data_IF_641038649210
#
_entry.id   IF_641038649210
#
_cell.length_a   1.000
_cell.length_b   1.000
_cell.length_c   1.000
_cell.angle_alpha   90.00
_cell.angle_beta   90.00
_cell.angle_gamma   90.00
#
_symmetry.space_group_name_H-M   'P 1'
#
loop_
_entity.id
_entity.type
_entity.pdbx_description
1 polymer ?
#
# COMPACT_ATOMS: atom_id res chain seq x y z
N UNK A 1 -5.07 11.74 18.69
CA UNK A 1 -4.72 11.65 17.03
C UNK A 1 -3.15 11.53 16.86
N UNK A 2 -2.72 10.08 17.54
CA UNK A 2 -1.09 9.94 17.99
C UNK A 2 -0.82 8.99 17.02
N UNK A 3 -1.59 7.76 16.36
CA UNK A 3 -0.86 7.34 15.58
C UNK A 3 -1.53 7.60 13.56
N UNK A 4 -1.84 8.87 13.23
CA UNK A 4 -1.99 9.16 11.96
C UNK A 4 -1.02 10.31 11.53
N UNK A 5 -0.33 10.57 11.79
CA UNK A 5 0.77 11.06 11.33
C UNK A 5 1.70 10.94 10.24
N UNK A 6 1.86 9.45 9.94
CA UNK A 6 2.58 8.80 9.08
C UNK A 6 1.68 8.59 8.01
N UNK A 7 0.16 8.80 8.10
CA UNK A 7 -0.70 8.03 7.35
C UNK A 7 -0.97 8.69 5.83
N UNK A 8 -0.93 8.41 4.40
CA UNK A 8 -1.09 9.30 3.59
C UNK A 8 -2.44 8.28 3.31
N UNK A 9 -3.43 9.00 2.83
CA UNK A 9 -4.59 8.20 2.35
C UNK A 9 -4.73 8.40 0.80
N UNK A 10 -4.80 7.00 0.10
CA UNK A 10 -4.79 6.24 -1.39
C UNK A 10 -6.48 6.64 -1.47
N UNK A 11 -6.78 7.74 -2.51
CA UNK A 11 -8.27 7.91 -3.04
C UNK A 11 -8.03 7.69 -3.98
N UNK A 12 -9.17 7.79 -4.23
CA UNK A 12 -10.22 7.74 -5.48
C UNK A 12 -11.61 8.95 -5.62
N UNK A 13 -11.96 9.35 -6.74
CA UNK A 13 -13.10 10.26 -7.08
C UNK A 13 -13.54 11.05 -6.03
N UNK A 14 -14.48 10.38 -5.26
CA UNK A 14 -15.42 11.51 -3.91
C UNK A 14 -14.39 10.89 -2.82
N UNK A 15 -13.76 10.48 -2.62
CA UNK A 15 -13.02 10.06 -1.27
C UNK A 15 -12.17 11.00 -1.16
N UNK A 16 -11.45 11.62 -1.75
CA UNK A 16 -10.15 12.61 -2.12
C UNK A 16 -10.65 14.17 -1.35
N UNK A 17 -11.48 14.83 -1.62
CA UNK A 17 -12.33 15.49 -1.00
C UNK A 17 -12.69 15.22 0.53
N UNK A 18 -13.13 14.11 1.24
CA UNK A 18 -13.14 13.80 2.28
C UNK A 18 -11.81 13.47 2.96
N UNK A 19 -11.20 13.29 2.50
CA UNK A 19 -9.34 12.83 3.12
C UNK A 19 -9.40 14.30 3.01
N UNK A 20 -9.25 15.56 2.05
CA UNK A 20 -8.58 16.57 2.02
C UNK A 20 -9.49 17.45 3.27
N UNK A 21 -10.41 17.53 3.42
CA UNK A 21 -11.06 17.98 4.59
C UNK A 21 -10.43 17.57 6.02
N UNK A 22 -10.32 16.37 6.05
CA UNK A 22 -9.55 15.84 7.31
C UNK A 22 -7.82 16.14 7.57
N UNK A 23 -7.48 17.11 6.90
CA UNK A 23 -5.95 17.73 6.73
C UNK A 23 -4.74 16.66 6.45
N UNK A 24 -5.73 15.25 6.00
CA UNK A 24 -4.96 14.38 6.05
C UNK A 24 -3.87 14.13 4.45
N UNK A 25 -2.27 13.79 4.26
CA UNK A 25 -1.86 13.56 3.71
C UNK A 25 -2.48 12.54 2.25
N UNK A 26 -2.91 12.60 1.26
CA UNK A 26 -2.85 12.35 0.28
C UNK A 26 -2.12 11.79 -1.11
N UNK A 27 -2.53 10.22 -1.59
CA UNK A 27 -2.06 9.88 -2.61
C UNK A 27 -2.84 9.99 -3.94
N UNK A 28 -2.58 10.67 -4.98
CA UNK A 28 -3.98 10.97 -6.02
C UNK A 28 -3.36 10.02 -7.03
N UNK A 29 -3.92 9.09 -7.36
CA UNK A 29 -3.64 8.35 -8.56
C UNK A 29 -4.45 8.86 -9.92
N UNK A 30 -3.89 9.98 -10.22
CA UNK A 30 -4.14 10.90 -11.37
C UNK A 30 -3.09 10.88 -12.49
N UNK A 31 -2.12 10.21 -12.76
CA UNK A 31 -1.01 10.30 -13.84
C UNK A 31 -0.88 8.91 -14.84
N UNK A 32 -1.33 9.00 -15.69
CA UNK A 32 -1.11 7.16 -16.65
C UNK A 32 -0.15 8.06 -17.76
N UNK A 33 0.54 7.16 -18.54
CA UNK A 33 1.44 7.16 -19.55
C UNK A 33 -0.14 7.05 -20.74
N UNK A 34 0.15 7.67 -22.08
CA UNK A 34 -0.38 7.31 -23.17
C UNK A 34 0.04 6.61 -24.24
N UNK A 35 -0.69 5.55 -25.04
CA UNK A 35 0.26 4.85 -26.42
C UNK A 35 0.53 5.84 -26.85
N UNK A 36 1.28 7.23 -27.13
CA UNK A 36 1.88 7.67 -27.77
C UNK A 36 3.16 8.04 -26.80
N UNK A 37 3.35 7.41 -25.50
CA UNK A 37 4.12 7.43 -24.66
C UNK A 37 4.41 8.76 -23.78
N UNK A 38 3.29 9.62 -24.01
CA UNK A 38 3.33 10.99 -22.90
C UNK A 38 2.86 10.14 -21.46
N UNK A 39 3.08 11.30 -20.80
CA UNK A 39 2.45 11.78 -19.66
C UNK A 39 1.50 12.57 -19.78
N UNK A 40 0.21 11.43 -18.88
CA UNK A 40 -1.09 12.22 -19.58
C UNK A 40 -1.87 12.80 -17.72
N UNK A 41 -2.53 13.13 -17.42
CA UNK A 41 -3.80 13.33 -16.37
C UNK A 41 -4.74 12.54 -16.87
N UNK A 42 -4.78 11.49 -15.77
CA UNK A 42 -6.63 10.72 -16.07
C UNK A 42 -7.58 11.85 -15.56
N UNK A 43 -8.43 11.45 -16.31
CA UNK A 43 -9.46 11.84 -15.73
C UNK A 43 -10.51 11.71 -14.38
N UNK A 44 -9.58 12.52 -13.49
CA UNK A 44 -9.89 12.53 -11.78
C UNK A 44 -9.42 13.81 -11.17
N UNK A 45 -10.55 14.62 -10.99
CA UNK A 45 -10.69 15.99 -10.45
C UNK A 45 -9.86 17.21 -10.28
N UNK A 46 -10.02 18.51 -10.58
CA UNK A 46 -9.43 19.43 -10.21
C UNK A 46 -8.31 19.17 -9.49
N UNK A 47 -7.01 20.07 -10.46
CA UNK A 47 -5.72 19.91 -10.07
C UNK A 47 -5.74 20.59 -8.39
N UNK A 48 -5.17 19.22 -7.07
CA UNK A 48 -4.86 19.37 -5.84
C UNK A 48 -3.22 19.64 -5.81
N UNK A 49 -2.99 20.97 -5.22
CA UNK A 49 -1.49 21.17 -4.93
C UNK A 49 -1.04 20.59 -3.57
N UNK A 50 0.09 19.73 -3.07
CA UNK A 50 0.56 19.69 -2.35
C UNK A 50 -0.09 18.09 -2.01
N UNK A 51 -0.54 17.37 -2.73
CA UNK A 51 -1.08 16.09 -2.68
C UNK A 51 0.21 14.95 -3.50
N UNK A 52 0.23 13.65 -2.78
CA UNK A 52 1.16 12.74 -3.67
C UNK A 52 0.84 12.76 -5.02
N UNK A 53 1.57 12.57 -5.91
CA UNK A 53 1.04 12.20 -7.43
C UNK A 53 1.33 10.37 -8.07
N UNK A 54 0.61 10.20 -8.11
CA UNK A 54 0.62 8.23 -8.75
C UNK A 54 0.47 8.12 -9.76
N UNK A 55 1.24 7.49 -10.80
CA UNK A 55 1.22 7.05 -12.01
C UNK A 55 0.68 5.61 -11.78
N UNK A 56 0.18 5.22 -12.81
CA UNK A 56 -0.14 3.94 -12.81
C UNK A 56 0.51 2.98 -14.66
N UNK A 57 0.01 1.80 -14.22
CA UNK A 57 0.99 1.63 -15.24
C UNK A 57 0.74 1.59 -16.81
N UNK A 58 1.74 1.98 -17.51
CA UNK A 58 1.59 2.04 -19.08
C UNK A 58 1.10 1.15 -19.71
N UNK A 59 0.01 1.43 -20.60
CA UNK A 59 -0.62 1.02 -21.62
C UNK A 59 0.15 -0.80 -22.18
N UNK A 60 -0.18 -1.71 -22.79
CA UNK A 60 0.85 -3.27 -22.96
C UNK A 60 1.62 -2.72 -24.21
N UNK A 61 1.34 -1.41 -24.77
CA UNK A 61 1.46 -1.25 -26.62
C UNK A 61 1.64 -0.03 -26.28
N UNK A 62 2.68 0.92 -26.60
CA UNK A 62 3.75 2.19 -26.48
C UNK A 62 4.04 2.40 -28.27
N UNK A 63 3.68 3.09 -28.59
CA UNK A 63 4.48 3.19 -30.30
C UNK A 63 6.11 3.81 -30.42
N UNK A 64 6.00 4.55 -29.36
CA UNK A 64 7.14 5.23 -29.03
C UNK A 64 7.77 5.29 -27.43
N UNK A 65 8.70 5.15 -26.83
CA UNK A 65 8.84 5.56 -25.73
C UNK A 65 10.28 5.83 -25.20
N UNK A 66 10.53 6.98 -25.07
CA UNK A 66 11.70 7.61 -23.76
C UNK A 66 11.25 7.49 -22.77
N UNK A 67 11.65 6.63 -21.90
CA UNK A 67 11.70 6.91 -20.53
C UNK A 67 12.09 7.76 -19.58
N UNK A 68 13.16 8.19 -19.96
CA UNK A 68 13.94 9.64 -19.66
C UNK A 68 13.04 11.06 -19.77
N UNK A 69 12.17 11.00 -20.99
CA UNK A 69 11.68 11.85 -21.33
C UNK A 69 10.11 12.20 -20.61
N UNK A 70 9.62 10.78 -20.31
CA UNK A 70 8.87 10.70 -19.82
C UNK A 70 9.08 11.39 -17.90
N UNK A 71 10.04 10.64 -17.74
CA UNK A 71 10.42 11.04 -16.08
C UNK A 71 10.72 12.43 -16.20
N UNK A 72 11.37 13.32 -17.17
CA UNK A 72 11.71 14.85 -16.89
C UNK A 72 10.28 15.25 -17.03
N UNK A 73 9.29 14.71 -17.62
CA UNK A 73 7.89 15.36 -17.56
C UNK A 73 7.04 14.82 -16.09
N UNK A 74 6.92 13.77 -15.49
CA UNK A 74 6.90 13.59 -14.34
C UNK A 74 7.75 14.54 -12.93
N UNK A 75 8.98 14.57 -13.32
CA UNK A 75 9.46 15.81 -12.42
C UNK A 75 9.07 17.06 -12.93
N UNK A 76 8.48 17.51 -13.70
CA UNK A 76 8.14 19.32 -14.44
C UNK A 76 7.17 18.72 -13.39
N UNK A 77 5.61 18.06 -13.58
CA UNK A 77 4.31 17.90 -12.78
C UNK A 77 4.57 17.87 -11.47
N UNK A 78 5.65 17.39 -10.95
CA UNK A 78 5.40 17.18 -9.57
C UNK A 78 6.18 18.41 -8.87
N UNK A 79 6.87 19.08 -9.25
CA UNK A 79 7.37 20.54 -9.56
C UNK A 79 5.92 21.77 -9.28
N UNK A 80 5.53 21.57 -10.60
CA UNK A 80 4.31 22.27 -10.77
C UNK A 80 3.33 22.34 -9.61
N UNK A 81 3.16 21.26 -9.22
CA UNK A 81 1.69 20.72 -8.09
C UNK A 81 2.64 21.07 -6.38
N UNK A 82 3.80 20.90 -6.48
CA UNK A 82 4.36 20.89 -5.37
C UNK A 82 4.27 19.62 -4.64
N UNK A 83 4.29 19.02 -5.22
CA UNK A 83 3.97 17.28 -4.73
C UNK A 83 4.93 17.15 -4.01
N UNK A 84 4.98 16.46 -2.75
CA UNK A 84 5.88 16.18 -1.63
C UNK A 84 6.43 14.44 -1.82
N UNK A 85 6.39 14.13 -3.17
CA UNK A 85 6.82 12.65 -3.49
C UNK A 85 5.88 11.95 -4.86
N UNK A 86 6.43 11.20 -5.00
CA UNK A 86 5.50 10.58 -6.51
C UNK A 86 5.33 9.22 -5.92
N UNK A 87 4.15 7.99 -6.60
CA UNK A 87 3.97 6.99 -6.42
C UNK A 87 3.90 6.06 -7.54
N UNK A 88 4.85 5.11 -8.17
CA UNK A 88 4.70 4.14 -8.98
C UNK A 88 3.86 3.22 -8.68
N UNK A 89 2.31 3.06 -9.18
CA UNK A 89 1.55 2.14 -8.89
C UNK A 89 1.52 1.23 -9.76
N UNK A 90 2.73 0.37 -10.20
CA UNK A 90 2.62 -0.46 -11.17
C UNK A 90 2.53 -1.81 -10.78
N UNK A 91 1.74 -2.62 -11.30
CA UNK A 91 1.11 -4.06 -10.53
C UNK A 91 2.09 -4.91 -11.23
N UNK A 92 2.43 -4.54 -12.39
CA UNK A 92 3.31 -5.64 -13.57
C UNK A 92 5.02 -5.49 -13.61
N UNK A 93 5.57 -6.53 -13.05
CA UNK A 93 7.06 -6.48 -13.86
C UNK A 93 7.43 -6.95 -15.47
N UNK A 94 6.85 -5.56 -15.92
CA UNK A 94 7.72 -5.81 -17.74
C UNK A 94 9.17 -5.14 -17.63
N UNK A 95 9.64 -5.46 -19.01
CA UNK A 95 10.40 -4.65 -19.50
C UNK A 95 10.64 -3.28 -19.37
N UNK A 96 9.78 -3.17 -19.76
CA UNK A 96 8.89 -1.44 -20.14
C UNK A 96 8.93 -1.30 -19.05
N UNK A 97 7.88 -1.22 -17.85
CA UNK A 97 7.90 -0.83 -16.35
C UNK A 97 9.36 -0.77 -15.92
N UNK A 98 10.42 -1.42 -16.10
CA UNK A 98 11.64 -1.33 -15.12
C UNK A 98 12.57 -0.47 -15.81
N UNK A 99 12.61 0.15 -17.21
CA UNK A 99 13.10 0.92 -17.99
C UNK A 99 12.37 1.97 -17.30
N UNK A 100 11.20 2.12 -17.40
CA UNK A 100 10.41 3.38 -16.86
C UNK A 100 10.78 4.27 -15.28
N UNK A 101 10.76 2.85 -14.34
CA UNK A 101 10.98 3.08 -13.10
C UNK A 101 12.45 3.47 -12.45
N UNK A 102 13.44 2.46 -13.55
CA UNK A 102 14.80 2.90 -13.33
C UNK A 102 15.30 4.73 -14.24
N UNK A 103 14.61 5.32 -14.70
CA UNK A 103 14.23 6.57 -15.44
C UNK A 103 14.08 7.48 -14.66
N UNK A 104 12.92 7.27 -13.82
CA UNK A 104 11.69 7.78 -12.47
C UNK A 104 12.82 7.50 -11.30
N UNK A 105 13.58 6.91 -11.13
CA UNK A 105 14.43 6.63 -9.70
C UNK A 105 15.41 7.61 -9.88
N UNK A 106 16.38 7.83 -10.99
CA UNK A 106 17.66 8.80 -10.84
C UNK A 106 16.75 10.13 -10.77
N UNK A 107 15.46 10.38 -12.20
CA UNK A 107 15.50 11.91 -11.96
C UNK A 107 14.85 12.36 -10.98
N UNK A 108 14.00 11.61 -10.24
CA UNK A 108 13.02 12.33 -9.09
C UNK A 108 14.36 12.25 -7.87
N UNK A 109 15.42 11.43 -7.72
CA UNK A 109 16.38 11.53 -7.21
C UNK A 109 17.13 12.90 -7.04
N UNK A 110 17.60 13.33 -7.87
CA UNK A 110 17.87 14.68 -8.85
C UNK A 110 17.29 15.83 -8.45
N UNK A 111 15.80 15.19 -8.59
CA UNK A 111 14.63 16.79 -8.10
C UNK A 111 14.50 17.09 -7.14
N UNK A 112 15.39 16.23 -6.05
CA UNK A 112 15.18 15.82 -4.60
C UNK A 112 13.32 15.57 -4.31
N UNK A 113 12.53 14.79 -5.15
CA UNK A 113 11.61 14.32 -4.90
C UNK A 113 11.43 13.20 -4.60
N UNK A 114 11.24 12.55 -3.70
CA UNK A 114 10.98 11.10 -3.03
C UNK A 114 10.06 10.08 -4.02
N UNK A 115 10.26 9.11 -4.86
CA UNK A 115 9.95 7.93 -5.78
C UNK A 115 9.39 6.84 -4.46
N UNK A 116 8.09 6.62 -4.15
CA UNK A 116 7.68 5.53 -3.87
C UNK A 116 7.17 4.31 -4.98
N UNK A 117 7.81 2.93 -4.83
CA UNK A 117 7.72 1.69 -5.41
C UNK A 117 7.28 0.62 -4.84
N UNK A 118 5.75 0.06 -4.95
CA UNK A 118 5.72 -1.34 -4.72
C UNK A 118 7.31 -2.74 -4.90
N UNK A 119 7.80 -2.82 -3.65
CA UNK A 119 8.61 -3.69 -3.34
C UNK A 119 8.84 -4.76 -4.53
N UNK A 120 7.91 -5.24 -4.87
CA UNK A 120 8.41 -6.53 -6.14
C UNK A 120 8.71 -5.82 -7.43
N UNK A 121 8.25 -4.45 -7.42
CA UNK A 121 9.36 -3.53 -8.68
C UNK A 121 10.65 -2.94 -8.59
N UNK A 122 10.86 -2.24 -7.15
CA UNK A 122 11.64 -1.40 -7.16
C UNK A 122 12.75 -2.22 -6.68
N UNK A 123 13.48 -3.75 -6.29
CA UNK A 123 13.89 -4.56 -5.70
C UNK A 123 15.54 -3.88 -6.19
N UNK A 124 15.61 -3.23 -7.41
CA UNK A 124 16.68 -3.18 -8.64
C UNK A 124 16.73 -1.67 -8.67
N UNK A 125 16.17 -0.74 -7.91
CA UNK A 125 16.74 0.59 -7.50
C UNK A 125 17.13 1.09 -6.81
N UNK A 126 18.12 2.30 -6.87
CA UNK A 126 19.34 2.73 -6.09
C UNK A 126 18.73 3.72 -4.97
N UNK A 127 17.30 4.32 -5.01
CA UNK A 127 17.48 5.28 -4.29
C UNK A 127 15.45 5.46 -3.70
N UNK A 128 14.68 4.60 -4.67
CA UNK A 128 13.19 4.80 -4.25
C UNK A 128 12.76 4.37 -3.40
N UNK A 129 12.11 4.65 -2.35
CA UNK A 129 11.62 3.90 -1.22
C UNK A 129 10.31 3.12 -1.51
N UNK A 130 10.64 1.59 -1.24
CA UNK A 130 9.95 0.82 -1.23
C UNK A 130 8.46 0.57 -0.63
N UNK A 131 7.63 0.17 -1.23
CA UNK A 131 6.28 -0.30 -0.48
C UNK A 131 6.13 -1.43 -0.36
N UNK A 132 5.51 -1.83 1.19
CA UNK A 132 5.87 -3.45 1.40
C UNK A 132 3.97 -3.87 2.30
N UNK A 133 3.65 -4.76 2.04
CA UNK A 133 2.60 -4.52 1.89
C UNK A 133 2.45 -5.39 3.69
N UNK A 134 1.44 -4.56 4.88
CA UNK A 134 0.94 -5.10 6.17
C UNK A 134 0.22 -6.57 6.42
N UNK A 135 0.13 -6.96 4.84
CA UNK A 135 -1.06 -8.01 4.90
C UNK A 135 -0.41 -9.64 4.88
N UNK A 136 0.71 -9.79 5.72
CA UNK A 136 1.04 -11.16 6.21
C UNK A 136 0.67 -11.98 7.23
N UNK A 137 0.45 -13.26 6.23
CA UNK A 137 -0.06 -14.59 7.11
C UNK A 137 0.77 -15.72 7.52
N UNK A 138 1.91 -15.08 7.95
CA UNK A 138 3.19 -16.04 8.66
C UNK A 138 4.22 -15.12 9.36
N UNK A 139 4.59 -15.82 10.10
CA UNK A 139 5.86 -14.79 10.43
C UNK A 139 5.24 -13.92 11.28
N UNK A 140 6.95 -12.70 11.57
CA UNK A 140 6.53 -11.63 12.45
C UNK A 140 6.27 -10.64 12.12
N UNK A 141 5.34 -8.99 11.54
CA UNK A 141 5.47 -8.17 11.00
C UNK A 141 6.84 -7.08 11.51
N UNK A 142 7.46 -7.32 12.52
CA UNK A 142 8.22 -6.67 12.90
C UNK A 142 9.92 -7.14 12.30
N UNK A 143 9.94 -8.50 12.41
CA UNK A 143 10.79 -9.25 11.45
C UNK A 143 10.91 -9.25 10.39
N UNK A 144 9.65 -8.83 9.59
CA UNK A 144 9.86 -8.79 8.24
C UNK A 144 10.25 -7.13 7.94
N UNK A 145 10.05 -6.38 8.71
CA UNK A 145 10.30 -4.97 8.37
C UNK A 145 11.65 -4.76 8.87
N UNK A 146 12.14 -5.01 9.54
CA UNK A 146 13.24 -5.55 10.49
C UNK A 146 14.44 -5.90 9.37
N UNK A 147 14.17 -6.76 8.50
CA UNK A 147 14.79 -7.56 7.14
C UNK A 147 15.32 -6.71 6.12
N UNK A 148 14.13 -6.03 5.83
CA UNK A 148 14.07 -5.70 4.44
C UNK A 148 14.59 -4.44 5.04
N UNK A 149 14.26 -3.30 6.06
CA UNK A 149 15.33 -2.45 6.77
C UNK A 149 16.74 -2.71 6.36
N UNK A 150 17.51 -4.12 6.77
CA UNK A 150 18.51 -4.30 6.88
C UNK A 150 19.13 -4.69 5.48
N UNK A 151 18.03 -5.07 4.67
CA UNK A 151 18.68 -5.18 3.02
C UNK A 151 18.66 -3.83 2.12
N UNK A 152 17.91 -3.19 2.29
CA UNK A 152 17.94 -1.99 1.60
C UNK A 152 18.02 -0.33 2.03
N UNK A 153 18.20 -0.47 3.60
CA UNK A 153 18.01 0.79 4.48
C UNK A 153 16.85 1.23 4.89
N UNK A 154 16.74 1.71 6.62
CA UNK A 154 15.42 2.21 7.02
C UNK A 154 15.13 3.44 6.05
N UNK A 155 15.59 3.96 5.69
CA UNK A 155 15.26 5.24 4.75
C UNK A 155 14.44 5.02 3.70
N UNK A 156 14.78 3.89 3.21
CA UNK A 156 13.95 3.54 2.11
C UNK A 156 12.78 2.28 2.20
N UNK A 157 12.46 2.11 3.33
CA UNK A 157 11.36 1.60 3.61
C UNK A 157 9.80 2.23 3.95
N UNK A 158 9.03 2.04 3.52
CA UNK A 158 7.67 2.64 3.32
C UNK A 158 6.57 1.31 3.47
N UNK A 159 5.49 1.12 4.53
CA UNK A 159 4.16 0.21 4.52
C UNK A 159 3.35 0.99 3.62
N UNK A 160 2.45 -0.51 3.35
CA UNK A 160 1.12 -0.24 2.65
C UNK A 160 0.27 -0.94 3.86
N UNK A 161 -0.82 -0.04 4.59
CA UNK A 161 -1.86 -0.63 5.84
C UNK A 161 -2.57 -1.41 4.95
N UNK A 162 -2.99 -2.68 4.40
CA UNK A 162 -3.27 -3.33 3.58
C UNK A 162 -3.78 -4.55 4.67
N UNK A 163 -5.31 -4.61 5.29
CA UNK A 163 -5.91 -5.37 5.75
C UNK A 163 -6.30 -6.74 5.36
N UNK A 164 -5.85 -8.04 6.36
CA UNK A 164 -5.86 -8.89 5.80
C UNK A 164 -7.52 -9.45 6.21
N UNK A 165 -8.07 -10.34 5.63
CA UNK A 165 -9.29 -11.14 5.90
C UNK A 165 -9.38 -12.41 5.35
N UNK A 166 -8.93 -13.44 5.73
CA UNK A 166 -8.54 -14.72 4.44
C UNK A 166 -8.76 -16.11 6.02
N UNK A 167 -9.68 -17.05 5.25
CA UNK A 167 -9.80 -18.53 5.90
C UNK A 167 -8.73 -19.43 5.05
N UNK A 168 -8.04 -19.98 5.68
CA UNK A 168 -6.80 -21.02 5.38
C UNK A 168 -7.41 -22.81 5.76
N UNK A 169 -7.66 -23.49 4.75
CA UNK A 169 -7.47 -24.69 5.36
C UNK A 169 -6.17 -25.24 5.92
N UNK A 170 -5.93 -26.28 7.01
CA UNK A 170 -4.83 -26.68 8.08
C UNK A 170 -4.25 -27.99 7.33
N UNK A 171 -3.38 -28.73 7.16
CA UNK A 171 -1.75 -27.72 6.52
C UNK A 171 -2.73 -26.82 5.21
N UNK A 172 -1.89 -24.98 5.61
CA UNK A 172 -2.12 -24.46 4.26
C UNK A 172 -1.45 -24.55 3.16
N UNK A 173 -1.67 -25.06 2.29
CA UNK A 173 -1.35 -25.58 1.05
C UNK A 173 -0.25 -23.99 0.16
N UNK A 174 -1.10 -22.76 0.14
CA UNK A 174 -0.17 -21.81 -0.01
C UNK A 174 -0.78 -20.52 0.79
N UNK A 175 0.44 -19.44 0.94
CA UNK A 175 0.26 -18.27 1.96
C UNK A 175 -0.83 -17.65 1.11
N UNK A 176 -2.06 -18.44 0.69
CA UNK A 176 -3.03 -17.20 0.59
C UNK A 176 -4.33 -18.07 0.99
N UNK A 177 -5.00 -17.13 1.60
CA UNK A 177 -6.50 -18.18 2.12
C UNK A 177 -7.63 -17.60 0.99
N UNK A 178 -8.48 -18.10 1.02
CA UNK A 178 -9.67 -17.68 0.77
C UNK A 178 -10.43 -16.37 1.45
N UNK A 179 -10.68 -15.17 0.64
CA UNK A 179 -10.89 -13.82 1.24
C UNK A 179 -12.12 -14.09 1.87
N UNK A 180 -12.42 -13.62 2.76
CA UNK A 180 -13.65 -13.35 3.60
C UNK A 180 -13.97 -11.84 3.84
N UNK A 181 -15.60 -11.62 3.11
CA UNK A 181 -15.95 -10.50 3.99
C UNK A 181 -16.13 -10.45 5.34
N UNK A 182 -16.54 -9.35 5.98
CA UNK A 182 -16.37 -9.01 7.92
C UNK A 182 -18.35 -9.69 7.75
N UNK A 183 -18.80 -9.64 6.70
CA UNK A 183 -20.07 -10.40 7.33
C UNK A 183 -20.17 -12.44 7.28
N UNK A 184 -19.03 -12.56 6.81
CA UNK A 184 -19.04 -14.01 6.47
C UNK A 184 -18.52 -14.64 7.62
N UNK A 185 -17.02 -13.85 8.46
CA UNK A 185 -16.54 -14.16 9.29
C UNK A 185 -17.14 -13.68 10.29
N UNK A 186 -18.40 -12.93 10.57
CA UNK A 186 -19.27 -13.18 11.74
C UNK A 186 -19.91 -14.07 11.30
N UNK A 187 -20.54 -14.34 10.74
CA UNK A 187 -21.52 -15.76 10.56
C UNK A 187 -20.71 -17.11 10.74
N UNK A 188 -19.11 -17.12 10.21
CA UNK A 188 -18.11 -18.29 10.64
C UNK A 188 -18.30 -18.27 12.47
N UNK A 189 -17.95 -17.22 12.82
CA UNK A 189 -17.66 -17.24 14.49
C UNK A 189 -18.76 -17.39 15.15
N UNK A 190 -19.73 -16.93 14.65
CA UNK A 190 -21.74 -17.23 14.98
C UNK A 190 -21.59 -18.71 15.26
N UNK A 191 -21.37 -19.32 13.98
CA UNK A 191 -21.81 -20.35 13.59
C UNK A 191 -20.94 -21.81 14.00
N UNK A 192 -19.31 -21.33 14.55
CA UNK A 192 -18.39 -22.46 15.16
C UNK A 192 -18.19 -21.94 16.66
N UNK A 193 -19.23 -21.10 17.47
CA UNK A 193 -18.54 -20.68 18.26
C UNK A 193 -16.94 -20.16 19.02
N UNK A 194 -15.94 -20.20 17.74
CA UNK A 194 -14.58 -20.14 17.98
C UNK A 194 -14.59 -18.37 18.67
N UNK A 195 -13.56 -18.55 19.40
CA UNK A 195 -12.83 -17.22 19.93
C UNK A 195 -11.92 -16.39 19.24
N UNK A 196 -11.94 -15.02 18.89
CA UNK A 196 -11.20 -14.66 18.47
C UNK A 196 -9.78 -14.50 19.71
N UNK A 197 -8.41 -14.51 18.77
CA UNK A 197 -7.48 -14.15 19.48
C UNK A 197 -6.34 -13.53 18.89
N UNK A 198 -5.69 -12.79 19.54
CA UNK A 198 -4.39 -11.66 19.33
C UNK A 198 -3.53 -11.88 18.68
N UNK A 199 -2.71 -12.53 17.57
CA UNK A 199 -1.48 -12.75 17.59
C UNK A 199 -0.25 -11.17 17.65
N UNK A 200 0.66 -11.04 18.44
CA UNK A 200 1.26 -10.24 17.94
C UNK A 200 2.25 -10.11 16.90
N UNK A 201 3.07 -11.36 16.79
CA UNK A 201 3.60 -11.51 15.90
C UNK A 201 2.90 -11.04 14.18
N UNK A 202 1.69 -11.77 13.78
CA UNK A 202 1.11 -10.87 12.50
C UNK A 202 0.30 -9.56 12.84
N UNK A 203 0.01 -9.30 14.16
CA UNK A 203 -0.25 -8.20 14.19
C UNK A 203 -2.14 -8.37 13.56
N UNK A 204 -2.61 -8.96 13.87
CA UNK A 204 -3.65 -9.24 13.24
C UNK A 204 -4.77 -10.24 14.71
N UNK A 205 -6.01 -10.03 14.43
CA UNK A 205 -7.04 -11.59 15.10
C UNK A 205 -6.77 -12.54 14.14
N UNK A 206 -7.27 -13.98 14.76
CA UNK A 206 -7.17 -14.81 14.62
C UNK A 206 -7.72 -16.10 15.31
N UNK A 207 -8.55 -16.85 14.79
CA UNK A 207 -9.53 -17.76 15.45
C UNK A 207 -9.62 -19.50 14.66
N UNK A 208 -9.47 -20.76 15.51
CA UNK A 208 -9.64 -21.89 14.36
C UNK A 208 -10.88 -22.59 14.23
N UNK A 209 -11.01 -22.96 13.73
CA UNK A 209 -12.14 -23.86 13.73
C UNK A 209 -12.30 -25.35 12.78
N UNK A 210 -13.21 -25.67 13.31
CA UNK A 210 -13.60 -27.50 12.16
C UNK A 210 -14.09 -27.63 11.38
N UNK A 211 -14.65 -27.31 10.13
CA UNK A 211 -15.60 -27.38 9.20
C UNK A 211 -16.41 -28.82 9.77
N UNK A 212 -17.94 -29.20 8.43
CA UNK A 212 -18.31 -30.37 9.04
C UNK A 212 -17.84 -31.32 8.63
N UNK A 213 -16.77 -31.16 7.77
CA UNK A 213 -15.97 -32.39 7.07
C UNK A 213 -14.60 -32.98 8.32
N UNK A 214 -14.75 -32.35 9.14
CA UNK A 214 -13.55 -32.12 10.38
C UNK A 214 -12.32 -32.11 9.65
N UNK A 215 -12.02 -31.01 8.72
CA UNK A 215 -10.94 -30.01 8.22
C UNK A 215 -10.91 -29.14 9.12
N UNK A 216 -9.62 -28.89 9.94
CA UNK A 216 -9.19 -27.70 10.29
C UNK A 216 -8.88 -25.87 9.42
N UNK A 217 -9.57 -25.36 9.90
CA UNK A 217 -9.69 -23.88 9.19
C UNK A 217 -8.50 -22.72 10.54
N UNK A 218 -8.14 -22.44 9.84
CA UNK A 218 -7.41 -21.02 10.72
C UNK A 218 -7.78 -19.52 9.88
N UNK A 219 -9.15 -18.80 9.98
CA UNK A 219 -8.63 -17.66 9.89
C UNK A 219 -8.23 -16.36 10.77
N UNK A 220 -7.91 -16.00 9.43
CA UNK A 220 -6.44 -14.54 10.01
C UNK A 220 -7.44 -13.16 10.14
N UNK A 221 -7.49 -12.18 10.28
CA UNK A 221 -7.96 -11.12 9.92
C UNK A 221 -7.51 -9.51 10.73
N UNK A 222 -7.79 -8.30 10.16
CA UNK A 222 -7.84 -7.25 10.60
C UNK A 222 -9.33 -6.42 11.18
N UNK A 223 -9.19 -5.72 12.20
CA UNK A 223 -10.38 -4.93 12.24
C UNK A 223 -9.53 -3.77 12.67
N UNK A 224 -10.45 -2.39 13.17
CA UNK A 224 -9.95 -0.91 13.21
C UNK A 224 -8.88 -1.06 15.02
N UNK A 225 -8.84 -2.02 15.44
CA UNK A 225 -8.10 -2.54 16.86
C UNK A 225 -6.47 -2.98 15.96
N UNK A 226 -7.08 -4.09 15.11
CA UNK A 226 -5.17 -4.26 15.00
C UNK A 226 -4.59 -3.28 13.51
N UNK A 227 -5.63 -2.62 12.97
CA UNK A 227 -4.82 -1.80 12.20
C UNK A 227 -4.27 -0.82 12.96
N UNK A 228 -5.25 -0.45 13.92
CA UNK A 228 -4.06 0.49 14.93
C UNK A 228 -2.96 0.28 15.58
N UNK A 229 -3.00 -1.06 16.01
CA UNK A 229 -1.65 -2.02 16.36
C UNK A 229 -0.54 -1.82 15.43
N UNK A 230 -1.10 -2.24 13.96
CA UNK A 230 0.00 -2.38 13.23
C UNK A 230 0.64 -0.94 13.11
N UNK A 231 -0.14 0.22 12.60
CA UNK A 231 0.34 1.59 12.78
C UNK A 231 1.44 1.73 14.31
N UNK A 232 1.18 1.43 15.28
CA UNK A 232 2.03 1.67 16.65
C UNK A 232 3.29 1.20 16.49
N UNK A 233 2.79 -0.32 15.61
CA UNK A 233 4.32 -1.24 15.53
C UNK A 233 4.95 -0.85 14.73
N UNK A 234 4.14 -0.26 13.13
CA UNK A 234 5.59 0.21 12.07
C UNK A 234 6.08 1.25 12.73
N UNK A 235 5.70 2.36 13.44
CA UNK A 235 5.97 3.62 14.31
C UNK A 235 7.27 3.10 14.93
N UNK A 236 7.03 2.18 15.80
CA UNK A 236 8.30 1.68 16.25
C UNK A 236 9.10 0.83 15.93
N UNK A 237 8.97 0.33 14.38
CA UNK A 237 10.31 0.04 13.62
C UNK A 237 10.49 1.48 12.40
N UNK A 238 10.12 2.98 13.11
CA UNK A 238 10.86 3.47 12.65
C UNK A 238 10.29 4.07 11.18
N UNK A 239 9.32 3.56 10.96
CA UNK A 239 8.65 3.49 9.25
C UNK A 239 7.68 5.07 9.20
N UNK A 240 8.65 5.54 8.51
CA UNK A 240 8.08 6.85 8.63
C UNK A 240 6.19 7.57 7.01
N UNK A 241 6.48 6.58 5.89
CA UNK A 241 5.65 6.83 5.26
C UNK A 241 5.02 5.00 5.54
N UNK A 242 2.98 5.94 5.73
CA UNK A 242 2.55 4.26 5.56
C UNK A 242 1.40 4.77 4.47
N UNK A 243 1.34 4.32 3.17
CA UNK A 243 0.26 4.39 3.07
C UNK A 243 -1.04 3.58 2.82
N UNK A 244 -2.75 3.96 2.88
CA UNK A 244 -3.42 2.78 3.10
C UNK A 244 -4.98 3.87 1.87
N UNK A 245 -5.38 2.77 1.65
CA UNK A 245 -6.95 2.75 0.97
C UNK A 245 -7.39 2.97 1.94
N UNK A 246 -8.48 4.48 1.45
CA UNK A 246 -9.36 5.39 2.46
C UNK A 246 -10.56 4.47 3.01
N UNK A 247 -11.02 3.37 2.14
CA UNK A 247 -12.15 2.52 3.26
C UNK A 247 -11.48 1.72 4.00
N UNK A 248 -9.90 1.43 3.99
CA UNK A 248 -9.40 0.51 4.67
C UNK A 248 -9.35 1.07 5.87
N UNK A 249 -8.90 2.38 5.60
CA UNK A 249 -8.53 3.68 6.86
C UNK A 249 -9.81 3.98 7.36
N UNK A 250 -10.73 4.64 7.20
CA UNK A 250 -12.11 4.37 6.97
C UNK A 250 -11.85 4.59 8.91
N UNK A 251 -12.27 3.48 9.60
CA UNK A 251 -12.23 3.15 11.13
C UNK A 251 -11.61 3.94 11.77
N UNK A 252 -9.93 4.15 11.08
CA UNK A 252 -9.16 4.75 12.38
C UNK A 252 -9.29 6.26 11.93
N UNK A 253 -9.74 6.94 11.24
CA UNK A 253 -10.15 8.57 11.07
C UNK A 253 -11.40 8.88 11.85
N UNK A 254 -11.67 8.37 12.49
CA UNK A 254 -13.09 8.46 13.50
C UNK A 254 -12.19 9.13 14.84
N UNK A 255 -12.44 10.22 15.81
CA UNK A 255 -12.58 10.32 17.19
C UNK A 255 -13.00 9.21 17.53
N UNK A 256 -11.70 8.79 18.40
CA UNK A 256 -12.13 7.84 19.63
C UNK A 256 -12.91 8.76 20.71
N UNK A 257 -13.98 8.28 21.14
CA UNK A 257 -15.10 8.93 22.01
C UNK A 257 -14.29 7.92 23.44
#
# INVERSE_FOLDING_TARGET
MVYTKNLILVCTGRDTTKAASLGMPVLQLCLGISQSGALQRLKVSAVQRHCLLGVTDPPQAINFCSAERIAADLVFEARRTEAPGVFADFEHDTPLNRRLLAAFDEALYDADIPLYVPLECGRTLSHAILTVSTAISGGSLTEYISSLQGIYSAARIAAFLQPVSQDFTLPSPTPNGVSLSAAARAALLAQTGAQPFFSRELCAKYFTYMNADGQAHFVLYDDDSTLAAKLAQLAGCGVQNVFALFPDAAGLLKPQT
#
